data_IF_084628602229
#
_entry.id   IF_084628602229
#
_cell.length_a   1.000
_cell.length_b   1.000
_cell.length_c   1.000
_cell.angle_alpha   90.00
_cell.angle_beta   90.00
_cell.angle_gamma   90.00
#
_symmetry.space_group_name_H-M   'P 1'
#
loop_
_entity.id
_entity.type
_entity.pdbx_description
1 polymer ?
#
# COMPACT_ATOMS: atom_id res chain seq x y z
N UNK A 1 -41.61 2.02 29.05
CA UNK A 1 -40.20 2.38 28.81
C UNK A 1 -39.33 1.65 27.83
N UNK A 2 -38.99 2.22 26.36
CA UNK A 2 -38.18 2.08 25.29
C UNK A 2 -36.88 1.63 25.86
N UNK A 3 -36.36 0.63 26.18
CA UNK A 3 -34.88 0.55 26.47
C UNK A 3 -34.26 0.65 25.05
N UNK A 4 -33.55 1.53 24.86
CA UNK A 4 -32.66 2.06 23.40
C UNK A 4 -31.00 1.59 23.94
N UNK A 5 -31.05 0.01 23.21
CA UNK A 5 -30.09 -0.75 23.91
C UNK A 5 -28.59 0.36 22.84
N UNK A 6 -27.90 0.66 23.56
CA UNK A 6 -26.82 1.18 22.96
C UNK A 6 -26.16 -0.01 22.24
N UNK A 7 -25.89 0.06 21.43
CA UNK A 7 -25.04 -0.99 20.42
C UNK A 7 -23.71 -0.42 20.90
N UNK A 8 -22.77 -1.52 21.70
CA UNK A 8 -21.94 -1.31 21.39
C UNK A 8 -20.71 -1.35 20.41
N UNK A 9 -20.21 -0.68 19.96
CA UNK A 9 -18.93 -0.80 18.84
C UNK A 9 -18.20 -2.81 18.70
N UNK A 10 -19.08 -3.29 18.00
CA UNK A 10 -18.78 -4.91 18.28
C UNK A 10 -20.16 -5.77 18.37
N UNK A 11 -21.33 -5.54 18.76
CA UNK A 11 -22.35 -6.27 18.84
C UNK A 11 -23.52 -5.94 18.10
N UNK A 12 -23.15 -5.08 16.90
CA UNK A 12 -24.07 -5.20 15.54
C UNK A 12 -24.68 -6.34 15.06
N UNK A 13 -25.32 -6.99 14.73
CA UNK A 13 -25.53 -8.52 14.57
C UNK A 13 -24.90 -8.27 12.86
N UNK A 14 -24.44 -9.81 13.07
CA UNK A 14 -23.84 -10.70 12.23
C UNK A 14 -24.46 -10.71 10.45
N UNK A 15 -24.35 -10.50 9.40
CA UNK A 15 -25.36 -11.15 8.54
C UNK A 15 -26.06 -9.83 8.03
N UNK A 16 -25.52 -8.61 7.87
CA UNK A 16 -26.48 -7.30 6.92
C UNK A 16 -25.35 -6.41 6.07
N UNK A 17 -24.21 -7.18 6.16
CA UNK A 17 -23.12 -6.26 5.15
C UNK A 17 -23.56 -6.28 3.50
N UNK A 18 -23.18 -5.39 2.64
CA UNK A 18 -23.28 -5.79 1.90
C UNK A 18 -23.12 -6.95 1.14
N UNK A 19 -23.90 -7.77 0.45
CA UNK A 19 -22.79 -9.05 -0.67
C UNK A 19 -22.44 -8.68 -1.58
N UNK A 20 -20.99 -8.57 -1.80
CA UNK A 20 -20.03 -8.07 -2.76
C UNK A 20 -20.44 -9.48 -3.82
N UNK A 21 -20.71 -9.11 -5.18
CA UNK A 21 -20.37 -10.70 -6.37
C UNK A 21 -19.03 -10.93 -6.04
N UNK A 22 -18.87 -12.35 -6.51
CA UNK A 22 -17.77 -13.29 -6.17
C UNK A 22 -16.59 -12.62 -6.31
N UNK A 23 -16.39 -11.37 -7.65
CA UNK A 23 -15.22 -11.58 -7.93
C UNK A 23 -14.36 -10.30 -7.25
N UNK A 24 -15.46 -9.39 -6.45
CA UNK A 24 -15.66 -8.14 -5.29
C UNK A 24 -14.84 -8.60 -4.30
N UNK A 25 -15.99 -10.01 -4.02
CA UNK A 25 -15.41 -10.25 -2.47
C UNK A 25 -14.22 -11.11 -2.57
N UNK A 26 -13.79 -11.92 -3.50
CA UNK A 26 -12.16 -12.58 -3.77
C UNK A 26 -11.28 -11.43 -4.02
N UNK A 27 -11.29 -10.32 -4.35
CA UNK A 27 -10.52 -9.31 -4.67
C UNK A 27 -9.84 -8.54 -3.28
N UNK A 28 -11.32 -8.11 -2.91
CA UNK A 28 -11.38 -7.72 -1.04
C UNK A 28 -10.58 -8.23 0.17
N UNK A 29 -10.85 -9.68 -0.72
CA UNK A 29 -9.96 -10.52 0.74
C UNK A 29 -8.51 -10.92 0.58
N UNK A 30 -8.07 -10.64 -0.82
CA UNK A 30 -6.72 -11.41 -1.28
C UNK A 30 -6.27 -10.01 -1.69
N UNK A 31 -5.93 -8.66 -1.45
CA UNK A 31 -5.32 -7.75 -1.85
C UNK A 31 -3.99 -7.63 -1.50
N UNK A 32 -3.55 -8.31 -0.10
CA UNK A 32 -2.16 -7.89 0.19
C UNK A 32 -1.62 -9.43 -0.27
N UNK A 33 -1.82 -10.42 -0.77
CA UNK A 33 -0.83 -11.37 -1.27
C UNK A 33 -1.22 -11.34 -2.58
N UNK A 34 -1.73 -10.84 -3.31
CA UNK A 34 -2.04 -10.58 -4.79
C UNK A 34 -1.04 -9.76 -4.72
N UNK A 35 -1.08 -8.49 -4.22
CA UNK A 35 -0.22 -7.10 -4.48
C UNK A 35 0.95 -7.85 -3.97
N UNK A 36 1.68 -8.40 -3.33
CA UNK A 36 3.02 -8.84 -3.22
C UNK A 36 3.59 -9.69 -4.80
N UNK A 37 2.35 -10.94 -4.92
CA UNK A 37 2.41 -11.77 -6.26
C UNK A 37 2.88 -11.03 -7.17
N UNK A 38 2.10 -10.10 -7.74
CA UNK A 38 1.81 -9.27 -8.78
C UNK A 38 3.22 -8.65 -8.53
N UNK A 39 3.11 -7.93 -8.05
CA UNK A 39 4.87 -7.28 -7.77
C UNK A 39 6.47 -7.79 -7.95
N UNK A 40 6.18 -9.50 -7.33
CA UNK A 40 7.21 -10.50 -7.64
C UNK A 40 7.17 -10.94 -8.73
N UNK A 41 5.66 -10.94 -9.58
CA UNK A 41 5.65 -11.31 -11.11
C UNK A 41 6.43 -10.16 -11.92
N UNK A 42 6.09 -9.44 -11.56
CA UNK A 42 6.70 -8.44 -12.52
C UNK A 42 7.80 -7.89 -12.50
N UNK A 43 8.61 -8.40 -11.42
CA UNK A 43 9.99 -8.72 -11.13
C UNK A 43 11.25 -9.51 -11.59
N UNK A 44 10.14 -10.70 -11.19
CA UNK A 44 10.64 -11.77 -12.26
C UNK A 44 10.33 -11.90 -14.01
N UNK A 45 9.75 -10.86 -14.45
CA UNK A 45 9.25 -10.89 -15.92
C UNK A 45 10.45 -9.99 -16.45
N UNK A 46 10.32 -8.44 -15.26
CA UNK A 46 11.59 -7.75 -16.05
C UNK A 46 13.21 -8.43 -15.74
N UNK A 47 13.72 -9.32 -15.00
CA UNK A 47 14.35 -10.14 -14.70
C UNK A 47 14.69 -10.95 -16.26
N UNK A 48 13.53 -11.72 -16.20
CA UNK A 48 13.70 -12.77 -17.56
C UNK A 48 13.79 -12.12 -18.83
N UNK A 49 12.82 -11.33 -18.72
CA UNK A 49 13.19 -9.85 -19.94
C UNK A 49 14.64 -9.54 -20.23
N UNK A 50 15.52 -9.03 -19.31
CA UNK A 50 16.23 -8.72 -19.33
C UNK A 50 17.86 -9.97 -20.09
N UNK A 51 17.21 -11.00 -19.36
CA UNK A 51 18.13 -12.28 -19.03
C UNK A 51 18.24 -12.93 -21.00
N UNK A 52 16.71 -12.81 -21.01
CA UNK A 52 16.37 -13.45 -22.92
C UNK A 52 17.09 -12.76 -23.51
N UNK A 53 17.30 -11.29 -23.53
CA UNK A 53 18.10 -10.46 -24.50
C UNK A 53 19.72 -10.32 -24.33
N UNK A 54 19.99 -11.13 -23.18
CA UNK A 54 22.13 -11.65 -23.45
C UNK A 54 22.38 -10.59 -22.30
N UNK A 55 21.70 -9.48 -22.04
CA UNK A 55 22.17 -8.43 -21.04
C UNK A 55 22.57 -9.04 -20.06
N UNK A 56 23.60 -8.33 -19.20
CA UNK A 56 23.56 -8.98 -17.64
C UNK A 56 22.01 -8.80 -17.17
N UNK A 57 21.88 -9.79 -16.21
CA UNK A 57 20.36 -9.85 -15.77
C UNK A 57 20.34 -9.18 -14.41
N UNK A 58 21.36 -9.76 -13.79
CA UNK A 58 21.87 -8.58 -12.57
C UNK A 58 22.44 -7.30 -12.54
N UNK A 59 22.15 -6.82 -13.65
CA UNK A 59 22.16 -5.05 -13.89
C UNK A 59 20.87 -4.01 -13.43
N UNK A 60 20.63 -4.24 -13.02
CA UNK A 60 18.70 -3.75 -13.13
C UNK A 60 18.86 -2.31 -12.74
N UNK A 61 19.29 -1.68 -12.12
CA UNK A 61 19.62 -0.35 -11.66
C UNK A 61 20.20 0.53 -12.71
N UNK A 62 21.45 -0.57 -13.54
CA UNK A 62 21.87 0.52 -15.30
C UNK A 62 20.86 0.18 -15.86
N UNK A 63 20.40 -0.90 -16.05
CA UNK A 63 19.09 -0.95 -16.86
C UNK A 63 17.76 0.11 -16.83
N UNK A 64 17.80 0.04 -15.52
CA UNK A 64 16.24 1.19 -15.29
C UNK A 64 16.92 2.76 -15.81
N UNK A 65 18.72 3.06 -15.82
CA UNK A 65 18.74 4.38 -16.62
C UNK A 65 18.69 4.01 -18.09
N UNK A 66 17.94 3.32 -18.89
CA UNK A 66 17.49 2.78 -19.65
C UNK A 66 18.46 3.45 -21.31
N UNK A 67 19.92 3.24 -20.94
CA UNK A 67 21.05 3.05 -21.82
C UNK A 67 20.71 2.75 -23.47
N UNK A 68 21.05 3.29 -24.58
CA UNK A 68 20.82 2.83 -25.76
C UNK A 68 21.11 1.31 -26.15
N UNK A 69 22.79 1.09 -25.73
CA UNK A 69 23.24 -0.01 -25.79
C UNK A 69 22.26 -1.29 -25.23
N UNK A 70 21.45 -1.42 -23.72
CA UNK A 70 20.82 -1.97 -22.80
C UNK A 70 19.66 -2.10 -23.38
N UNK A 71 18.73 -0.66 -23.93
CA UNK A 71 17.13 -0.88 -24.51
C UNK A 71 17.44 -1.35 -25.40
N UNK A 72 18.25 -0.94 -26.65
CA UNK A 72 18.20 -1.57 -28.12
C UNK A 72 18.09 -3.13 -28.30
N UNK A 73 18.50 -3.87 -27.36
CA UNK A 73 18.61 -5.48 -26.96
C UNK A 73 17.41 -5.87 -27.08
N UNK A 74 16.82 -4.88 -25.62
CA UNK A 74 15.50 -5.41 -24.72
C UNK A 74 14.39 -5.29 -25.75
N UNK A 75 13.37 -6.42 -25.76
CA UNK A 75 11.40 -6.10 -26.19
C UNK A 75 11.42 -5.08 -24.72
N UNK A 76 11.67 -3.49 -24.94
CA UNK A 76 11.10 -2.62 -24.14
C UNK A 76 9.84 -2.61 -23.32
N UNK A 77 8.78 -3.07 -24.52
CA UNK A 77 7.28 -2.75 -24.33
C UNK A 77 7.17 -3.79 -23.20
N UNK A 78 7.77 -4.98 -23.48
CA UNK A 78 7.86 -6.23 -21.78
C UNK A 78 7.77 -5.53 -20.67
N UNK A 79 9.29 -5.15 -20.48
CA UNK A 79 9.45 -4.05 -19.45
C UNK A 79 8.55 -2.88 -18.98
N UNK A 80 7.87 -2.45 -20.05
CA UNK A 80 7.18 -1.52 -19.86
C UNK A 80 5.64 -1.96 -18.95
N UNK A 81 5.08 -2.86 -19.63
CA UNK A 81 4.29 -4.12 -19.07
C UNK A 81 4.13 -4.57 -17.35
N UNK A 82 5.29 -4.59 -17.85
CA UNK A 82 5.79 -5.24 -16.14
C UNK A 82 6.21 -4.19 -14.95
N UNK A 83 6.33 -2.65 -15.32
CA UNK A 83 6.45 -1.61 -14.67
C UNK A 83 4.71 -1.17 -13.95
N UNK A 84 3.64 -1.12 -15.48
CA UNK A 84 2.58 -1.26 -15.39
C UNK A 84 1.79 -2.61 -14.58
N UNK A 85 2.11 -3.73 -14.04
CA UNK A 85 1.72 -4.69 -13.64
C UNK A 85 2.36 -4.32 -11.83
N UNK A 86 3.47 -3.89 -12.08
CA UNK A 86 4.21 -3.45 -10.56
C UNK A 86 3.05 -1.88 -10.16
N UNK A 87 3.04 -1.65 -11.03
CA UNK A 87 1.81 -0.37 -10.34
C UNK A 87 0.45 -1.14 -9.67
N UNK A 88 -0.03 -1.91 -10.60
CA UNK A 88 -1.06 -2.92 -10.18
C UNK A 88 -0.97 -3.30 -8.81
N UNK A 89 0.23 -3.89 -8.76
CA UNK A 89 0.32 -4.48 -6.97
C UNK A 89 0.59 -3.68 -6.28
N UNK A 90 1.23 -2.68 -6.51
CA UNK A 90 1.16 -1.31 -5.43
C UNK A 90 0.07 -0.84 -5.02
N UNK A 91 -0.69 -0.92 -6.07
CA UNK A 91 -2.32 -0.25 -5.82
C UNK A 91 -3.31 -1.56 -4.90
N UNK A 92 -2.84 -2.47 -5.28
CA UNK A 92 -3.76 -3.71 -4.55
C UNK A 92 -3.19 -3.86 -2.81
N UNK A 93 -1.77 -3.85 -2.88
CA UNK A 93 -1.47 -3.26 -1.06
C UNK A 93 -2.16 -2.13 -0.85
N UNK A 94 -1.80 -1.02 -1.39
CA UNK A 94 -2.44 0.18 -0.93
C UNK A 94 -4.25 -0.32 -0.64
N UNK A 95 -5.30 -1.08 -1.32
CA UNK A 95 -6.28 -1.27 -1.19
C UNK A 95 -6.73 -2.16 0.06
N UNK A 96 -5.53 -3.50 0.73
CA UNK A 96 -5.26 -3.81 1.65
C UNK A 96 -5.65 -2.88 2.82
N UNK A 97 -4.42 -1.78 2.50
CA UNK A 97 -4.61 -0.46 3.85
C UNK A 97 -5.86 -0.19 4.06
N UNK A 98 -6.46 0.27 2.83
CA UNK A 98 -7.67 1.21 3.04
C UNK A 98 -9.04 0.57 3.85
N UNK A 99 -8.77 -1.14 3.91
CA UNK A 99 -9.50 -1.74 4.22
C UNK A 99 -9.02 -2.50 5.66
N UNK A 100 -8.07 -2.08 5.89
CA UNK A 100 -7.64 -2.63 7.44
C UNK A 100 -7.74 -0.93 8.21
N UNK A 101 -7.44 0.21 7.93
CA UNK A 101 -7.52 1.54 8.60
C UNK A 101 -8.82 1.52 8.86
N UNK A 102 -9.88 1.34 8.34
CA UNK A 102 -11.55 1.31 8.47
C UNK A 102 -11.59 0.42 9.48
N UNK A 103 -10.83 -0.63 10.01
CA UNK A 103 -10.90 -1.71 10.73
C UNK A 103 -10.37 -1.61 11.81
N UNK A 104 -9.51 -1.11 11.66
CA UNK A 104 -7.96 -1.19 12.87
C UNK A 104 -8.22 0.31 13.39
N UNK A 105 -9.00 1.15 12.83
CA UNK A 105 -9.44 2.55 13.97
C UNK A 105 -9.52 2.48 15.67
N UNK A 106 -10.74 1.43 15.69
CA UNK A 106 -11.94 1.09 17.37
C UNK A 106 -10.89 0.07 17.46
N UNK A 107 -10.05 -0.92 17.12
CA UNK A 107 -10.05 -2.00 17.95
C UNK A 107 -8.51 -2.22 17.69
N UNK A 108 -7.34 -1.55 17.20
CA UNK A 108 -6.40 -2.10 17.31
C UNK A 108 -5.27 -0.93 17.92
N UNK A 109 -4.10 -1.45 18.28
CA UNK A 109 -2.88 -0.58 18.65
C UNK A 109 -2.80 0.58 18.30
N UNK A 110 -1.93 1.49 18.63
CA UNK A 110 -1.43 2.81 18.30
C UNK A 110 -0.46 2.64 16.76
N UNK A 111 0.62 1.32 18.03
CA UNK A 111 1.74 1.33 16.60
C UNK A 111 0.97 0.29 15.69
N UNK A 112 -0.24 -0.80 15.70
CA UNK A 112 -0.61 -1.46 14.59
C UNK A 112 -0.75 -0.21 13.63
N UNK A 113 -1.71 0.58 13.75
CA UNK A 113 -2.22 2.02 12.86
C UNK A 113 -1.08 3.08 12.07
N UNK A 114 0.30 2.69 13.02
CA UNK A 114 1.50 3.14 12.83
C UNK A 114 2.08 2.69 11.26
N UNK A 115 1.70 1.01 11.30
CA UNK A 115 2.27 0.19 10.53
C UNK A 115 1.03 0.27 8.74
N UNK A 116 0.03 0.54 9.36
CA UNK A 116 -0.88 0.65 8.20
C UNK A 116 -0.65 1.73 7.31
N UNK A 117 -0.47 2.63 8.17
CA UNK A 117 -0.08 4.06 7.61
C UNK A 117 1.23 4.25 6.40
N UNK A 118 2.45 3.79 7.51
CA UNK A 118 3.73 2.99 6.75
C UNK A 118 3.48 2.62 5.34
N UNK A 119 2.43 1.62 5.65
CA UNK A 119 2.33 0.40 4.47
C UNK A 119 1.89 1.68 3.03
N UNK A 120 1.04 2.72 3.54
CA UNK A 120 0.31 3.57 2.97
C UNK A 120 1.26 4.24 1.56
N UNK A 121 1.97 4.97 2.51
CA UNK A 121 3.29 5.52 2.11
C UNK A 121 3.95 4.93 1.16
N UNK A 122 4.77 3.73 1.96
CA UNK A 122 4.95 3.16 1.02
C UNK A 122 4.76 2.42 -0.27
N UNK A 123 3.60 2.14 -0.37
CA UNK A 123 2.63 1.61 -1.20
C UNK A 123 2.65 3.04 -2.61
N UNK A 124 2.57 3.93 -2.13
CA UNK A 124 2.11 5.55 -2.73
C UNK A 124 3.44 5.80 -3.58
N UNK A 125 4.40 5.34 -2.96
CA UNK A 125 6.10 5.86 -3.21
C UNK A 125 6.32 4.75 -4.23
N UNK A 126 6.06 3.40 -4.18
CA UNK A 126 6.07 2.64 -5.09
C UNK A 126 5.74 3.11 -6.69
N UNK A 127 3.95 3.46 -6.78
CA UNK A 127 3.63 3.59 -7.64
C UNK A 127 3.92 4.54 -8.12
N UNK A 128 4.37 5.98 -7.60
CA UNK A 128 5.05 7.47 -8.00
C UNK A 128 6.13 6.44 -8.75
N UNK A 129 7.10 5.78 -7.84
CA UNK A 129 8.46 5.08 -8.69
C UNK A 129 8.30 4.56 -10.32
N UNK A 130 7.12 3.69 -10.23
CA UNK A 130 7.50 2.62 -10.96
C UNK A 130 6.70 3.99 -12.10
N UNK A 131 5.51 4.73 -12.21
CA UNK A 131 5.25 5.58 -13.42
C UNK A 131 6.50 6.65 -13.49
N UNK A 132 7.19 6.89 -12.62
CA UNK A 132 9.00 7.73 -13.31
C UNK A 132 9.03 6.80 -14.07
N UNK A 133 10.25 5.51 -13.96
CA UNK A 133 10.59 4.58 -14.56
C UNK A 133 9.37 4.12 -15.77
N UNK A 134 8.47 3.66 -15.58
CA UNK A 134 7.77 3.84 -17.04
C UNK A 134 7.94 5.15 -18.22
N UNK A 135 8.11 6.27 -17.32
CA UNK A 135 8.09 7.74 -17.84
C UNK A 135 9.26 7.72 -18.36
N UNK A 136 10.76 7.07 -17.97
CA UNK A 136 11.97 6.67 -18.53
C UNK A 136 11.83 5.78 -19.36
N UNK A 137 11.51 4.80 -19.47
CA UNK A 137 11.66 4.00 -20.73
C UNK A 137 10.76 4.49 -21.98
N UNK A 138 9.67 5.28 -21.91
CA UNK A 138 8.75 5.79 -22.72
C UNK A 138 9.38 6.93 -23.42
N UNK A 139 9.84 7.58 -22.38
CA UNK A 139 11.39 8.45 -23.32
C UNK A 139 12.78 8.51 -23.93
N UNK A 140 12.94 6.74 -23.32
CA UNK A 140 14.08 6.46 -24.16
C UNK A 140 13.38 5.80 -25.46
N UNK A 141 12.46 5.24 -25.71
CA UNK A 141 11.33 5.10 -26.82
C UNK A 141 11.07 5.89 -27.86
N UNK A 142 10.86 7.04 -27.60
CA UNK A 142 10.19 8.05 -28.20
C UNK A 142 11.46 8.62 -29.18
N UNK A 143 12.68 8.39 -28.42
CA UNK A 143 13.66 9.72 -29.12
C UNK A 143 14.76 9.26 -29.05
N UNK A 144 15.00 8.14 -29.46
CA UNK A 144 16.41 6.85 -30.13
C UNK A 144 17.37 7.54 -31.60
N UNK A 145 16.37 8.06 -32.03
CA UNK A 145 16.75 8.70 -33.23
C UNK A 145 17.38 9.99 -33.05
N UNK A 146 17.10 10.74 -32.41
CA UNK A 146 16.90 12.69 -31.86
C UNK A 146 18.49 13.20 -31.84
N UNK A 147 19.64 13.28 -32.51
CA UNK A 147 20.84 13.68 -32.43
C UNK A 147 20.81 14.63 -31.14
N UNK A 148 19.58 15.95 -31.64
CA UNK A 148 19.34 17.07 -30.60
C UNK A 148 19.03 16.53 -28.90
N UNK A 149 18.52 15.27 -28.90
CA UNK A 149 18.47 15.00 -27.67
C UNK A 149 19.04 13.98 -26.55
N UNK A 150 19.76 13.32 -27.78
CA UNK A 150 20.95 12.69 -27.10
C UNK A 150 22.13 13.69 -26.73
N UNK A 151 22.20 15.12 -26.75
CA UNK A 151 23.09 16.27 -26.10
C UNK A 151 22.14 17.16 -25.39
N UNK A 152 20.70 16.25 -25.06
CA UNK A 152 20.02 17.15 -23.38
C UNK A 152 19.55 16.15 -22.33
N UNK A 153 19.49 14.39 -22.92
CA UNK A 153 18.76 13.92 -22.14
C UNK A 153 20.19 13.27 -21.55
N UNK A 154 21.31 12.86 -22.45
CA UNK A 154 22.27 12.24 -22.34
C UNK A 154 23.23 13.01 -21.15
N UNK A 155 22.66 14.00 -20.27
CA UNK A 155 23.80 14.62 -19.19
C UNK A 155 22.62 15.30 -18.23
N UNK A 156 21.35 15.31 -18.06
CA UNK A 156 20.49 15.94 -17.37
C UNK A 156 19.09 15.49 -16.58
N UNK A 157 18.27 15.31 -17.67
CA UNK A 157 16.73 15.58 -17.82
C UNK A 157 16.22 13.86 -17.19
N UNK A 158 16.59 13.16 -17.97
CA UNK A 158 16.69 11.71 -17.67
C UNK A 158 17.59 11.21 -16.89
N UNK A 159 18.14 11.79 -16.56
CA UNK A 159 19.42 11.35 -15.43
C UNK A 159 18.49 11.60 -13.96
N UNK A 160 17.63 12.69 -13.81
CA UNK A 160 17.31 13.28 -12.88
C UNK A 160 15.85 12.65 -12.22
N UNK A 161 14.88 12.27 -13.84
CA UNK A 161 13.94 11.38 -13.62
C UNK A 161 14.11 9.80 -13.04
N UNK A 162 15.41 8.97 -13.68
CA UNK A 162 15.64 7.92 -13.18
C UNK A 162 16.26 8.24 -11.55
N UNK A 163 16.97 8.74 -11.11
CA UNK A 163 17.40 8.92 -9.94
C UNK A 163 16.25 9.97 -9.04
N UNK A 164 15.39 10.40 -9.35
CA UNK A 164 13.90 10.37 -8.46
C UNK A 164 13.05 9.17 -8.72
N UNK A 165 13.59 8.55 -9.21
CA UNK A 165 12.44 7.57 -9.65
C UNK A 165 13.10 6.14 -8.63
N UNK A 166 14.17 6.33 -8.69
CA UNK A 166 14.97 5.36 -8.19
C UNK A 166 14.78 5.75 -6.35
N UNK A 167 15.08 7.13 -6.12
CA UNK A 167 15.01 7.56 -4.46
C UNK A 167 13.74 7.22 -4.18
N UNK A 168 12.35 7.31 -4.72
CA UNK A 168 10.95 6.75 -4.61
C UNK A 168 10.92 5.73 -4.44
N UNK A 169 11.77 4.94 -4.65
CA UNK A 169 11.50 3.14 -4.70
C UNK A 169 12.12 2.58 -3.22
N UNK A 170 13.51 3.69 -3.15
CA UNK A 170 14.45 3.36 -1.97
C UNK A 170 13.36 3.81 -0.58
N UNK A 171 13.27 4.71 -0.71
CA UNK A 171 11.92 5.23 0.24
C UNK A 171 10.78 4.49 0.57
N UNK A 172 9.84 3.87 -0.77
CA UNK A 172 9.23 2.77 -0.99
C UNK A 172 9.26 1.65 0.11
N UNK A 173 10.14 1.33 -0.34
CA UNK A 173 11.45 0.40 0.38
C UNK A 173 11.00 0.41 1.61
N UNK A 174 11.94 1.39 2.32
CA UNK A 174 11.92 1.70 3.82
C UNK A 174 10.68 1.43 4.42
N UNK A 175 9.30 2.00 3.84
CA UNK A 175 8.23 2.34 4.40
C UNK A 175 7.61 1.09 4.42
N UNK A 176 7.65 0.38 3.51
CA UNK A 176 6.69 -1.11 3.43
C UNK A 176 7.49 -2.21 4.53
N UNK A 177 8.73 -1.96 4.37
CA UNK A 177 9.57 -2.78 5.66
C UNK A 177 9.05 -2.28 6.94
N UNK A 178 9.01 -1.34 7.24
CA UNK A 178 8.53 -0.15 8.45
C UNK A 178 6.97 -0.82 8.83
N UNK A 179 6.35 -0.32 7.45
CA UNK A 179 5.02 -1.01 7.61
C UNK A 179 4.53 -2.69 7.85
N UNK A 180 5.30 -3.51 7.32
CA UNK A 180 5.37 -5.24 7.46
C UNK A 180 6.22 -4.92 9.12
N UNK A 181 7.00 -4.44 10.05
CA UNK A 181 7.12 -4.93 11.04
C UNK A 181 5.91 -4.03 12.06
N UNK A 182 5.70 -3.21 11.99
CA UNK A 182 4.58 -2.48 12.46
C UNK A 182 2.90 -3.26 12.70
N UNK A 183 2.33 -3.83 11.72
CA UNK A 183 2.05 -4.67 11.46
C UNK A 183 1.99 -5.93 12.50
N UNK A 184 3.20 -6.71 11.79
CA UNK A 184 3.81 -7.65 12.70
C UNK A 184 3.47 -7.73 14.10
N UNK A 185 4.24 -7.15 14.73
CA UNK A 185 4.79 -7.09 15.68
C UNK A 185 3.31 -6.28 16.82
N UNK A 186 2.44 -5.70 16.45
CA UNK A 186 1.68 -4.95 17.29
C UNK A 186 0.58 -5.64 16.63
N UNK A 187 0.23 -6.57 15.86
CA UNK A 187 -0.65 -7.67 15.96
C UNK A 187 -0.69 -8.96 16.81
N UNK A 188 -2.01 -9.33 17.79
CA UNK A 188 -1.96 -9.82 19.01
C UNK A 188 -1.56 -11.10 18.69
N UNK A 189 -2.06 -12.01 17.32
CA UNK A 189 -1.99 -12.79 16.76
C UNK A 189 -1.06 -13.50 15.64
N UNK A 190 -0.39 -12.91 15.31
CA UNK A 190 0.77 -12.20 13.93
C UNK A 190 1.27 -13.63 13.63
N UNK A 191 1.48 -13.62 12.55
CA UNK A 191 2.27 -14.78 11.91
C UNK A 191 3.75 -14.78 12.40
N UNK A 192 4.01 -14.37 13.40
CA UNK A 192 5.18 -14.26 14.61
C UNK A 192 6.16 -13.35 14.32
N UNK A 193 6.12 -12.23 15.32
CA UNK A 193 7.78 -10.54 15.52
C UNK A 193 8.28 -11.09 14.42
N UNK A 194 9.40 -12.27 14.54
CA UNK A 194 10.18 -12.33 13.69
C UNK A 194 10.56 -12.47 12.30
N UNK A 195 9.30 -12.64 11.40
CA UNK A 195 8.93 -12.35 10.14
C UNK A 195 8.70 -10.91 10.03
N UNK A 196 8.27 -9.60 10.91
CA UNK A 196 8.11 -8.40 10.88
C UNK A 196 9.56 -8.22 10.90
N UNK A 197 10.67 -8.21 11.89
CA UNK A 197 11.92 -8.45 11.82
C UNK A 197 12.82 -8.58 10.84
N UNK A 198 12.57 -9.95 9.99
CA UNK A 198 13.12 -10.31 9.06
C UNK A 198 12.93 -9.82 7.62
N UNK A 199 11.14 -9.43 7.21
CA UNK A 199 11.10 -8.36 5.90
C UNK A 199 11.67 -6.76 6.43
N UNK A 200 11.39 -6.28 7.61
CA UNK A 200 12.25 -4.96 8.04
C UNK A 200 13.19 -5.15 7.62
N UNK A 201 14.02 -5.94 7.61
CA UNK A 201 15.83 -5.79 7.68
C UNK A 201 16.15 -5.94 6.32
N UNK A 202 14.89 -6.94 5.38
CA UNK A 202 15.69 -7.22 4.04
C UNK A 202 15.05 -6.09 3.45
N UNK A 203 14.25 -5.15 3.73
CA UNK A 203 13.56 -4.29 2.74
C UNK A 203 14.18 -3.23 3.10
N UNK A 204 14.79 -2.67 4.39
CA UNK A 204 15.43 -1.48 4.34
C UNK A 204 17.48 -1.49 3.81
N UNK A 205 17.61 -2.99 4.23
CA UNK A 205 18.98 -3.20 3.40
C UNK A 205 18.78 -3.69 1.42
N UNK A 206 17.31 -3.69 1.59
CA UNK A 206 17.76 -3.34 0.19
C UNK A 206 17.71 -2.04 -0.72
N UNK A 207 16.93 -0.80 0.40
CA UNK A 207 16.63 0.43 -0.04
C UNK A 207 18.38 0.98 0.33
N UNK A 208 18.73 0.65 1.26
CA UNK A 208 20.59 0.93 1.75
C UNK A 208 21.44 0.97 0.21
N UNK A 209 20.89 -0.56 -0.15
CA UNK A 209 21.75 -0.92 -1.42
C UNK A 209 21.69 0.18 -2.33
N UNK A 210 20.68 0.30 -2.81
CA UNK A 210 20.15 1.26 -3.74
C UNK A 210 20.57 2.51 -3.50
N UNK A 211 20.24 3.11 -2.54
CA UNK A 211 20.65 4.70 -2.18
C UNK A 211 22.34 4.71 -2.30
N UNK A 212 22.80 3.55 -1.96
CA UNK A 212 24.33 3.57 -2.13
C UNK A 212 25.15 3.42 -3.46
N UNK A 213 24.30 2.55 -4.31
CA UNK A 213 24.14 2.25 -5.88
C UNK A 213 24.26 3.70 -6.89
N UNK A 214 23.15 4.58 -5.77
CA UNK A 214 22.77 6.06 -6.87
C UNK A 214 23.48 6.92 -6.61
N UNK A 215 24.22 6.78 -5.35
CA UNK A 215 25.46 7.68 -5.23
C UNK A 215 26.91 6.95 -6.04
N UNK A 216 26.91 5.85 -5.67
CA UNK A 216 27.98 5.16 -6.65
C UNK A 216 27.83 5.06 -7.95
N UNK A 217 27.29 5.55 -8.74
CA UNK A 217 26.55 5.21 -10.04
C UNK A 217 28.33 5.61 -11.38
N UNK A 218 28.77 4.74 -11.83
CA UNK A 218 29.84 4.74 -12.75
C UNK A 218 31.64 4.70 -11.70
N UNK A 219 31.03 4.56 -10.57
CA UNK A 219 32.51 4.05 -9.82
C UNK A 219 32.74 2.79 -10.47
N UNK A 220 34.22 2.14 -10.03
CA UNK A 220 34.61 0.28 -10.22
C UNK A 220 33.50 -0.19 -9.28
N UNK A 221 33.38 0.12 -8.46
CA UNK A 221 32.28 -1.09 -7.54
C UNK A 221 30.75 -1.28 -7.90
N UNK A 222 29.98 -0.04 -9.03
CA UNK A 222 28.68 -0.02 -9.13
C UNK A 222 28.14 -1.28 -9.71
N UNK A 223 28.95 -1.98 -10.28
CA UNK A 223 28.31 -3.44 -10.80
C UNK A 223 28.51 -4.29 -9.84
N UNK A 224 29.06 -4.54 -8.81
CA UNK A 224 28.55 -5.41 -7.15
C UNK A 224 27.71 -4.78 -6.57
N UNK A 225 27.29 -3.67 -6.77
CA UNK A 225 26.18 -2.82 -5.79
C UNK A 225 25.15 -3.27 -6.58
N UNK A 226 24.98 -2.88 -8.04
CA UNK A 226 23.47 -3.22 -8.86
C UNK A 226 23.36 -4.81 -8.63
N UNK A 227 24.23 -5.66 -8.90
CA UNK A 227 24.09 -7.22 -8.57
C UNK A 227 23.31 -7.33 -7.36
N UNK A 228 23.94 -6.68 -5.81
CA UNK A 228 23.35 -6.72 -5.18
C UNK A 228 21.85 -6.63 -4.65
N UNK A 229 21.59 -5.17 -4.96
CA UNK A 229 20.28 -4.82 -5.10
C UNK A 229 19.42 -5.37 -5.86
N UNK A 230 19.78 -5.84 -7.24
CA UNK A 230 18.53 -7.13 -8.12
C UNK A 230 18.51 -8.08 -7.02
N UNK A 231 19.55 -8.73 -6.58
CA UNK A 231 19.00 -10.05 -5.79
C UNK A 231 18.18 -9.59 -4.40
N UNK A 232 18.99 -8.71 -4.02
CA UNK A 232 18.04 -7.99 -2.18
C UNK A 232 16.58 -7.81 -2.47
N UNK A 233 16.57 -7.20 -4.08
CA UNK A 233 15.42 -6.65 -4.19
C UNK A 233 14.00 -8.10 -4.58
N UNK A 234 14.78 -9.25 -4.93
CA UNK A 234 13.99 -10.31 -5.34
C UNK A 234 14.07 -10.92 -4.05
N UNK A 235 15.13 -10.95 -3.04
CA UNK A 235 14.66 -11.50 -1.61
C UNK A 235 13.40 -11.24 -0.44
N UNK A 236 14.01 -9.15 -0.65
CA UNK A 236 12.73 -9.26 -0.14
C UNK A 236 11.39 -8.74 -0.68
N UNK A 237 10.60 -9.49 -2.38
CA UNK A 237 9.37 -9.11 -2.52
C UNK A 237 8.97 -11.05 -2.26
N UNK A 238 10.31 -11.27 -2.63
CA UNK A 238 9.92 -13.20 -1.92
C UNK A 238 9.27 -13.30 -0.20
N UNK A 239 10.45 -12.59 0.50
CA UNK A 239 10.17 -12.60 2.06
C UNK A 239 8.94 -12.05 1.85
N UNK A 240 8.74 -10.93 1.21
CA UNK A 240 7.52 -9.64 1.80
C UNK A 240 6.37 -10.57 1.24
N UNK A 241 6.38 -11.30 0.14
CA UNK A 241 4.94 -12.43 -0.25
C UNK A 241 4.77 -14.02 0.67
N UNK A 242 5.80 -14.51 1.19
CA UNK A 242 5.82 -15.54 2.13
C UNK A 242 5.24 -14.74 3.44
N UNK A 243 5.03 -13.61 3.71
CA UNK A 243 4.68 -12.62 4.88
C UNK A 243 3.04 -12.36 4.65
N UNK A 244 3.20 -11.52 3.64
CA UNK A 244 1.32 -12.06 3.01
C UNK A 244 0.49 -13.13 2.89
N UNK A 245 1.28 -14.28 2.40
CA UNK A 245 0.45 -15.61 2.30
C UNK A 245 -0.06 -15.98 3.84
N UNK A 246 0.84 -15.44 5.08
CA UNK A 246 0.56 -15.96 6.35
C UNK A 246 -0.58 -15.35 7.03
N UNK A 247 0.18 -13.42 7.12
CA UNK A 247 -0.60 -12.42 7.68
C UNK A 247 -1.53 -12.12 7.41
N UNK A 248 -2.20 -12.22 6.03
CA UNK A 248 -3.63 -11.73 5.33
C UNK A 248 -4.55 -12.42 6.17
N UNK A 249 -4.45 -14.04 5.72
CA UNK A 249 -5.52 -15.13 6.49
C UNK A 249 -5.72 -14.80 8.15
N UNK A 250 -4.56 -14.32 8.92
CA UNK A 250 -4.71 -14.30 10.29
C UNK A 250 -5.47 -12.73 10.31
N UNK A 251 -5.16 -11.70 9.80
CA UNK A 251 -5.62 -10.20 9.91
C UNK A 251 -7.07 -10.45 9.10
N UNK A 252 -8.08 -11.35 8.31
CA UNK A 252 -9.03 -11.40 7.95
C UNK A 252 -9.74 -12.25 9.32
N UNK A 253 -9.43 -13.21 9.99
CA UNK A 253 -9.97 -13.69 11.10
C UNK A 253 -10.31 -13.20 12.25
N UNK A 254 -9.16 -12.23 12.88
CA UNK A 254 -9.19 -11.82 14.10
C UNK A 254 -9.49 -9.99 13.85
N UNK A 255 -9.06 -9.74 12.44
CA UNK A 255 -9.16 -8.00 12.39
C UNK A 255 -10.35 -7.62 11.70
N UNK A 256 -10.50 -8.08 10.43
CA UNK A 256 -11.15 -7.15 9.51
C UNK A 256 -12.38 -8.43 9.22
N UNK A 257 -13.94 -7.87 9.97
CA UNK A 257 -14.58 -8.39 9.67
C UNK A 257 -15.58 -7.49 8.95
N UNK A 258 -15.87 -7.79 7.55
CA UNK A 258 -16.10 -7.32 6.06
C UNK A 258 -17.48 -7.21 6.56
N UNK A 259 -18.30 -7.30 7.15
CA UNK A 259 -19.62 -7.20 7.71
C UNK A 259 -19.65 -5.83 8.55
N UNK A 260 -18.68 -5.32 9.46
CA UNK A 260 -18.35 -4.16 9.88
C UNK A 260 -18.05 -2.81 9.32
N UNK A 261 -18.67 -2.57 8.22
CA UNK A 261 -18.39 -1.49 7.66
C UNK A 261 -18.26 0.10 8.42
N UNK A 262 -17.05 0.76 8.16
CA UNK A 262 -17.56 2.68 8.52
C UNK A 262 -19.02 2.73 8.55
N UNK A 263 -19.51 2.93 7.24
CA UNK A 263 -20.84 3.13 6.82
C UNK A 263 -21.89 2.87 8.13
N UNK A 264 -21.58 0.91 8.78
CA UNK A 264 -22.50 0.34 9.52
C UNK A 264 -22.00 1.37 10.89
N UNK A 265 -20.99 1.63 11.13
CA UNK A 265 -20.54 2.06 12.49
C UNK A 265 -20.92 3.47 12.53
N UNK A 266 -21.16 4.22 11.44
CA UNK A 266 -21.96 5.76 11.43
C UNK A 266 -23.45 5.66 11.29
N UNK A 267 -23.72 4.31 10.69
CA UNK A 267 -25.66 4.22 10.67
C UNK A 267 -25.53 4.09 12.49
N UNK A 268 -24.70 3.07 12.67
CA UNK A 268 -25.30 2.79 14.66
C UNK A 268 -24.68 4.25 15.53
N UNK A 269 -23.68 4.58 15.07
CA UNK A 269 -23.42 5.66 16.07
C UNK A 269 -24.71 7.10 15.47
N UNK A 270 -24.89 7.67 14.65
CA UNK A 270 -26.32 8.15 14.03
C UNK A 270 -27.38 7.46 14.85
N UNK A 271 -27.69 6.21 14.89
CA UNK A 271 -28.93 5.52 15.45
C UNK A 271 -28.30 5.91 17.03
N UNK A 272 -27.70 5.96 17.26
CA UNK A 272 -27.33 5.64 18.96
C UNK A 272 -27.36 7.17 19.49
N UNK A 273 -27.03 8.19 18.43
CA UNK A 273 -26.92 9.35 18.77
C UNK A 273 -28.68 10.25 18.63
N UNK A 274 -29.63 9.65 17.66
CA UNK A 274 -30.65 9.71 17.81
C UNK A 274 -31.54 9.37 19.05
N UNK A 275 -31.07 7.67 19.57
CA UNK A 275 -31.39 7.13 20.73
C UNK A 275 -31.44 8.36 22.24
N UNK A 276 -30.29 8.66 22.16
CA UNK A 276 -29.71 9.68 23.23
C UNK A 276 -30.33 11.51 23.42
N UNK A 277 -30.52 11.53 22.00
CA UNK A 277 -31.74 13.32 21.59
C UNK A 277 -32.89 12.85 21.57
N UNK A 278 -33.61 11.71 21.71
CA UNK A 278 -34.81 11.30 21.64
C UNK A 278 -35.36 11.68 20.09
N UNK A 279 -36.56 11.72 19.79
CA UNK A 279 -37.32 11.90 18.41
C UNK A 279 -37.61 13.66 18.51
N UNK A 280 -37.03 14.05 17.39
CA UNK A 280 -37.18 15.83 17.32
C UNK A 280 -38.76 15.84 18.32
N UNK A 281 -38.87 16.98 19.45
CA UNK A 281 -39.71 17.43 19.79
C UNK A 281 -40.33 18.50 18.27
N UNK A 282 -41.60 17.63 17.71
CA UNK A 282 -42.20 18.52 16.65
C UNK A 282 -43.56 19.35 17.73
N UNK A 283 -44.33 20.49 16.91
CA UNK A 283 -45.31 20.83 17.43
C UNK A 283 -45.88 20.41 16.85
N UNK A 284 -47.34 20.46 16.76
CA UNK A 284 -48.62 19.59 16.13
C UNK A 284 -48.90 19.59 14.59
N UNK A 285 -48.28 21.24 14.32
CA UNK A 285 -47.81 21.64 12.60
C UNK A 285 -46.43 21.07 11.75
N UNK A 286 -45.69 20.06 13.06
CA UNK A 286 -44.68 19.85 12.20
C UNK A 286 -43.32 20.34 12.09
N UNK A 287 -43.37 21.16 12.58
CA UNK A 287 -41.91 22.34 13.25
C UNK A 287 -41.35 22.08 14.52
N UNK A 288 -39.90 22.17 14.44
CA UNK A 288 -39.06 22.00 14.71
C UNK A 288 -39.14 22.47 16.87
N UNK A 289 -40.06 22.24 17.67
CA UNK A 289 -40.16 22.73 19.00
C UNK A 289 -38.73 22.94 19.93
N UNK A 290 -38.05 24.34 19.36
CA UNK A 290 -36.82 24.44 20.21
C UNK A 290 -37.14 24.76 21.56
N UNK A 291 -38.17 25.42 22.36
CA UNK A 291 -38.11 25.38 23.46
C UNK A 291 -38.52 23.88 24.30
N UNK A 292 -39.00 22.99 23.87
CA UNK A 292 -38.88 21.96 24.59
C UNK A 292 -38.29 20.94 24.49
N UNK A 293 -37.52 21.03 23.13
CA UNK A 293 -36.26 20.35 23.29
C UNK A 293 -34.76 21.20 24.20
N UNK A 294 -34.91 21.79 24.67
CA UNK A 294 -34.29 22.55 25.24
C UNK A 294 -34.49 22.42 26.67
N UNK A 295 -35.60 21.94 27.04
CA UNK A 295 -36.33 21.45 28.56
C UNK A 295 -35.80 19.97 28.70
N UNK A 296 -35.76 19.26 27.72
CA UNK A 296 -35.67 17.69 27.60
C UNK A 296 -34.34 17.66 27.42
N UNK A 297 -33.21 18.33 26.97
CA UNK A 297 -31.70 18.40 27.24
C UNK A 297 -31.08 18.88 28.41
N UNK A 298 -32.11 19.79 29.03
CA UNK A 298 -31.46 20.28 30.79
C UNK A 298 -31.94 19.35 31.46
N UNK A 299 -33.02 18.32 30.81
CA UNK A 299 -33.76 17.13 32.23
C UNK A 299 -32.89 16.14 32.17
N UNK A 300 -31.95 15.64 30.68
CA UNK A 300 -31.31 14.98 30.54
C UNK A 300 -29.98 15.13 31.60
N UNK A 301 -29.46 16.28 31.52
CA UNK A 301 -28.68 16.92 32.01
C UNK A 301 -28.51 16.85 33.78
N UNK A 302 -29.76 17.06 33.97
CA UNK A 302 -29.87 17.14 35.91
C UNK A 302 -30.20 15.67 36.54
N UNK A 303 -30.28 14.38 35.72
CA UNK A 303 -30.13 13.31 35.75
C UNK A 303 -28.87 12.56 36.09
N UNK A 304 -28.17 12.99 35.62
CA UNK A 304 -26.51 12.61 35.42
C UNK A 304 -25.70 13.14 36.77
N UNK A 305 -26.50 13.91 38.17
CA UNK A 305 -26.11 14.31 39.54
C UNK A 305 -26.59 13.32 40.45
#
# INVERSE_FOLDING_TARGET
MFLTYVVRPGEAPEGRGPQLEPFWYFMVNYNLRLGFLTQLAAYMGIVFTISASGSNSLALLSFFHASPEAVGQTPVWVVQLCCGVFIMGSLMTMAFQSLVDDDSSIKQSRGYRSGTKFLQFGSSFAVICWILSLLVFYAANYYFDDPWMQKQLGGGSTWITFFTARLCDALALVFIGAGIFFLEVYHSEGAGEAWGWLCALCFKLTALIEVIGLTAFGAVGFQTLDAMYTIMLGASLTLGFVWALRFEPVSHRFDVKLTQSAMRNEYYKSRNAMAYYGPPVLTADGEIDIASAAEQAQACLSRTA
#
